data_IF_117272837972
#
_entry.id   IF_117272837972
#
_cell.length_a   1.000
_cell.length_b   1.000
_cell.length_c   1.000
_cell.angle_alpha   90.00
_cell.angle_beta   90.00
_cell.angle_gamma   90.00
#
_symmetry.space_group_name_H-M   'P 1'
#
loop_
_entity.id
_entity.type
_entity.pdbx_description
1 polymer ?
#
# COMPACT_ATOMS: atom_id res chain seq x y z
N UNK A 1 -32.27 -12.02 37.01
CA UNK A 1 -31.83 -13.20 36.67
C UNK A 1 -30.37 -14.24 36.81
N UNK A 2 -30.89 -14.88 37.32
CA UNK A 2 -29.21 -15.93 37.96
C UNK A 2 -28.61 -16.48 36.42
N UNK A 3 -27.20 -16.21 35.99
CA UNK A 3 -27.42 -16.82 34.85
C UNK A 3 -26.28 -18.16 35.93
N UNK A 4 -26.53 -19.59 35.73
CA UNK A 4 -26.73 -20.59 36.23
C UNK A 4 -25.40 -20.94 35.10
N UNK A 5 -23.84 -20.85 35.44
CA UNK A 5 -23.02 -21.32 34.19
C UNK A 5 -22.60 -22.76 33.91
N UNK A 6 -22.80 -23.51 32.56
CA UNK A 6 -22.90 -24.78 33.00
C UNK A 6 -21.37 -25.84 32.97
N UNK A 7 -21.35 -26.10 33.36
CA UNK A 7 -20.13 -27.28 33.92
C UNK A 7 -19.58 -27.25 32.79
N UNK A 8 -17.96 -27.30 32.85
CA UNK A 8 -17.85 -27.95 31.60
C UNK A 8 -17.81 -29.18 30.68
N UNK A 9 -18.25 -30.36 32.02
CA UNK A 9 -18.45 -31.75 31.92
C UNK A 9 -19.70 -31.73 31.24
N UNK A 10 -21.13 -31.09 31.32
CA UNK A 10 -22.14 -30.94 31.41
C UNK A 10 -21.99 -29.83 30.05
N UNK A 11 -21.48 -29.30 29.43
CA UNK A 11 -21.22 -28.68 27.80
C UNK A 11 -20.40 -29.76 27.28
N UNK A 12 -19.90 -30.49 27.69
CA UNK A 12 -19.08 -31.40 26.77
C UNK A 12 -19.75 -33.13 26.59
N UNK A 13 -20.86 -33.29 27.81
CA UNK A 13 -22.00 -33.83 26.98
C UNK A 13 -22.97 -33.74 26.15
N UNK A 14 -23.25 -31.89 26.55
CA UNK A 14 -24.06 -31.92 25.01
C UNK A 14 -23.74 -31.75 23.69
N UNK A 15 -22.37 -31.49 23.46
CA UNK A 15 -22.19 -31.46 22.75
C UNK A 15 -21.04 -32.97 21.54
N UNK A 16 -21.39 -34.17 22.54
CA UNK A 16 -21.50 -35.45 22.36
C UNK A 16 -22.93 -35.56 22.03
N UNK A 17 -23.75 -35.29 22.68
CA UNK A 17 -25.07 -35.86 21.85
C UNK A 17 -25.61 -35.02 21.16
N UNK A 18 -25.39 -33.73 20.57
CA UNK A 18 -25.53 -32.81 19.62
C UNK A 18 -24.78 -33.92 18.00
N UNK A 19 -23.21 -34.32 18.63
CA UNK A 19 -22.90 -34.99 17.21
C UNK A 19 -23.51 -36.12 17.26
N UNK A 20 -24.13 -36.91 18.14
CA UNK A 20 -24.61 -38.04 17.89
C UNK A 20 -26.33 -38.25 16.89
N UNK A 21 -26.54 -36.28 17.40
CA UNK A 21 -27.85 -36.43 16.05
C UNK A 21 -28.83 -36.42 17.49
N UNK A 22 -29.16 -36.39 18.39
CA UNK A 22 -29.93 -36.58 19.43
C UNK A 22 -31.10 -35.45 19.80
N UNK A 23 -32.28 -35.37 19.28
CA UNK A 23 -33.03 -33.95 19.64
C UNK A 23 -33.03 -33.36 20.85
N UNK A 24 -33.49 -31.60 20.81
CA UNK A 24 -33.02 -31.28 22.14
C UNK A 24 -33.80 -31.25 23.03
N UNK A 25 -34.99 -32.10 22.70
CA UNK A 25 -36.02 -32.49 23.66
C UNK A 25 -34.66 -33.71 25.01
N UNK A 26 -34.59 -34.64 24.07
CA UNK A 26 -33.81 -35.40 24.90
C UNK A 26 -32.63 -34.99 25.42
N UNK A 27 -32.02 -33.98 24.74
CA UNK A 27 -30.83 -33.67 25.61
C UNK A 27 -31.60 -33.04 26.96
N UNK A 28 -32.25 -32.05 27.13
CA UNK A 28 -33.23 -31.23 27.76
C UNK A 28 -33.49 -32.33 29.07
N UNK A 29 -33.93 -33.48 28.97
CA UNK A 29 -34.94 -34.29 29.81
C UNK A 29 -33.45 -35.16 30.24
N UNK A 30 -32.70 -35.36 29.62
CA UNK A 30 -31.53 -36.33 30.30
C UNK A 30 -30.30 -35.20 30.64
N UNK A 31 -29.85 -34.22 30.78
CA UNK A 31 -29.19 -33.41 31.12
C UNK A 31 -29.71 -32.24 32.29
N UNK A 32 -30.99 -32.27 32.29
CA UNK A 32 -31.99 -31.02 32.93
C UNK A 32 -31.28 -29.44 32.38
N UNK A 33 -31.11 -29.41 31.48
CA UNK A 33 -30.15 -28.13 30.49
C UNK A 33 -31.54 -27.54 29.86
N UNK A 34 -31.39 -26.18 29.77
CA UNK A 34 -32.49 -25.74 29.07
C UNK A 34 -32.51 -25.84 27.19
N UNK A 35 -33.29 -25.70 26.68
CA UNK A 35 -33.19 -26.02 25.43
C UNK A 35 -32.84 -24.83 24.57
N UNK A 36 -32.62 -23.43 25.73
CA UNK A 36 -32.32 -22.22 24.67
C UNK A 36 -30.38 -22.41 25.25
N UNK A 37 -30.40 -23.23 26.25
CA UNK A 37 -28.78 -23.14 26.47
C UNK A 37 -27.81 -24.53 25.33
N UNK A 38 -28.92 -25.47 25.14
CA UNK A 38 -28.46 -26.61 23.97
C UNK A 38 -28.10 -25.78 22.86
N UNK A 39 -29.83 -24.88 22.13
CA UNK A 39 -29.49 -24.09 21.19
C UNK A 39 -28.51 -23.37 20.67
N UNK A 40 -27.56 -22.28 21.95
CA UNK A 40 -26.50 -21.94 22.51
C UNK A 40 -24.99 -22.45 22.04
N UNK A 41 -24.92 -23.63 21.97
CA UNK A 41 -24.36 -24.26 22.41
C UNK A 41 -23.50 -25.31 20.96
N UNK A 42 -25.01 -25.33 20.33
CA UNK A 42 -25.33 -26.43 19.05
C UNK A 42 -24.82 -25.10 18.44
N UNK A 43 -25.05 -24.05 17.90
CA UNK A 43 -24.95 -22.86 17.24
C UNK A 43 -23.39 -22.55 17.82
N UNK A 44 -22.57 -22.80 18.63
CA UNK A 44 -21.01 -22.55 18.76
C UNK A 44 -20.63 -23.94 18.49
N UNK A 45 -21.23 -24.98 18.46
CA UNK A 45 -20.20 -26.20 18.12
C UNK A 45 -20.26 -26.26 15.82
N UNK A 46 -21.93 -25.92 15.79
CA UNK A 46 -22.17 -26.27 14.34
C UNK A 46 -21.53 -24.48 13.47
N UNK A 47 -20.55 -23.85 14.32
CA UNK A 47 -19.41 -23.19 13.85
C UNK A 47 -18.50 -24.03 12.68
N UNK A 48 -19.14 -24.37 11.33
CA UNK A 48 -19.23 -23.46 9.73
C UNK A 48 -18.99 -21.87 10.60
N UNK A 49 -17.49 -21.20 11.02
CA UNK A 49 -17.88 -20.37 11.04
C UNK A 49 -18.24 -18.99 9.94
N UNK A 50 -19.24 -18.77 10.21
CA UNK A 50 -20.54 -17.81 9.15
C UNK A 50 -19.49 -16.41 9.62
N UNK A 51 -18.32 -16.47 8.97
CA UNK A 51 -17.16 -15.21 8.64
C UNK A 51 -18.47 -13.98 8.09
N UNK A 52 -19.23 -13.72 9.14
CA UNK A 52 -19.78 -12.49 9.10
C UNK A 52 -18.92 -11.51 7.97
N UNK A 53 -20.13 -11.61 6.68
CA UNK A 53 -19.36 -11.37 5.67
C UNK A 53 -19.79 -9.34 6.06
N UNK A 54 -18.25 -9.17 5.54
CA UNK A 54 -18.52 -7.84 5.80
C UNK A 54 -18.98 -6.83 4.74
N UNK A 55 -19.47 -5.88 4.66
CA UNK A 55 -19.82 -5.09 3.84
C UNK A 55 -18.70 -4.82 2.60
N UNK A 56 -19.35 -5.44 1.49
CA UNK A 56 -18.86 -5.71 -0.22
C UNK A 56 -17.95 -4.68 -0.28
N UNK A 57 -16.65 -4.73 -0.64
CA UNK A 57 -15.65 -3.09 -1.33
C UNK A 57 -16.24 -2.84 -2.44
N UNK A 58 -16.78 -1.53 -2.19
CA UNK A 58 -16.91 -0.45 -3.09
C UNK A 58 -16.03 -0.70 -4.50
N UNK A 59 -15.14 -1.31 -4.39
CA UNK A 59 -13.52 -0.98 -5.19
C UNK A 59 -13.97 -2.63 -5.72
N UNK A 60 -13.94 -2.90 -6.69
CA UNK A 60 -13.88 -3.88 -8.30
C UNK A 60 -12.64 -4.45 -8.36
N UNK A 61 -12.28 -5.79 -8.44
CA UNK A 61 -10.94 -6.90 -8.38
C UNK A 61 -10.27 -5.99 -9.94
N UNK A 62 -11.22 -5.24 -10.69
CA UNK A 62 -10.55 -4.84 -11.73
C UNK A 62 -9.84 -3.63 -11.68
N UNK A 63 -10.91 -3.12 -10.76
CA UNK A 63 -10.02 -1.53 -10.92
C UNK A 63 -9.05 -1.71 -9.70
N UNK A 64 -9.04 -2.39 -8.99
CA UNK A 64 -7.78 -2.74 -7.92
C UNK A 64 -6.54 -2.70 -8.43
N UNK A 65 -6.75 -3.64 -9.75
CA UNK A 65 -5.60 -4.29 -10.59
C UNK A 65 -5.26 -3.24 -11.44
N UNK A 66 -5.88 -2.38 -12.06
CA UNK A 66 -5.49 -1.49 -12.69
C UNK A 66 -5.14 -0.31 -11.96
N UNK A 67 -5.31 0.09 -10.72
CA UNK A 67 -5.05 1.30 -10.12
C UNK A 67 -3.74 0.87 -9.80
N UNK A 68 -2.94 -0.57 -9.40
CA UNK A 68 -1.95 -1.12 -8.63
C UNK A 68 -0.73 -1.31 -10.00
N UNK A 69 -0.96 -1.38 -11.13
CA UNK A 69 -0.45 -1.50 -12.58
C UNK A 69 -0.46 0.05 -12.76
N UNK A 70 -1.37 1.11 -12.94
CA UNK A 70 -0.89 2.65 -13.08
C UNK A 70 0.36 3.19 -12.16
N UNK A 71 -0.05 2.76 -10.87
CA UNK A 71 0.77 3.15 -10.02
C UNK A 71 2.70 2.53 -10.00
N UNK A 72 2.55 1.46 -10.53
CA UNK A 72 3.76 0.59 -10.82
C UNK A 72 4.41 1.06 -12.41
N UNK A 73 3.49 1.74 -12.83
CA UNK A 73 3.85 2.14 -14.55
C UNK A 73 4.30 4.21 -14.18
N UNK A 74 4.37 4.46 -12.79
CA UNK A 74 4.61 5.87 -13.07
C UNK A 74 3.47 6.47 -13.40
N UNK A 75 2.63 6.22 -13.51
CA UNK A 75 0.76 7.34 -14.40
C UNK A 75 0.20 7.89 -13.22
N UNK A 76 0.11 7.20 -11.75
CA UNK A 76 -0.51 7.99 -11.30
C UNK A 76 0.14 8.05 -10.11
N UNK A 77 0.66 9.50 -9.87
CA UNK A 77 1.28 10.14 -9.04
C UNK A 77 0.73 10.20 -7.30
N UNK A 78 -0.31 10.28 -7.40
CA UNK A 78 -1.59 10.55 -6.10
C UNK A 78 -2.13 9.87 -6.19
N UNK A 79 -3.21 9.78 -4.82
CA UNK A 79 -4.45 8.47 -4.94
C UNK A 79 -5.38 9.47 -5.14
N UNK A 80 -5.12 11.05 -5.18
CA UNK A 80 -6.24 11.41 -5.78
C UNK A 80 -6.43 11.96 -7.07
N UNK A 81 -5.45 11.72 -7.87
CA UNK A 81 -5.42 11.49 -9.18
C UNK A 81 -5.85 9.97 -9.75
N UNK A 82 -5.53 9.03 -8.71
CA UNK A 82 -6.22 7.58 -8.85
C UNK A 82 -7.37 7.49 -9.19
N UNK A 83 -8.15 8.44 -8.06
CA UNK A 83 -9.58 8.47 -7.78
C UNK A 83 -10.61 9.30 -8.79
N UNK A 84 -9.51 10.44 -9.03
CA UNK A 84 -10.22 11.52 -10.31
C UNK A 84 -10.37 10.55 -11.22
N UNK A 85 -9.15 9.90 -11.85
CA UNK A 85 -9.71 8.90 -13.13
C UNK A 85 -10.29 7.91 -12.92
N UNK A 86 -10.76 7.04 -11.97
CA UNK A 86 -11.58 6.19 -11.32
C UNK A 86 -13.53 6.56 -11.49
N UNK A 87 -13.62 7.93 -11.14
CA UNK A 87 -14.52 8.59 -11.13
C UNK A 87 -14.66 8.87 -13.17
N UNK A 88 -13.50 9.45 -13.60
CA UNK A 88 -14.03 9.40 -15.35
C UNK A 88 -14.91 8.15 -15.74
N UNK A 89 -14.34 7.18 -14.92
CA UNK A 89 -14.41 5.34 -15.61
C UNK A 89 -15.85 5.00 -14.91
N UNK A 90 -16.34 5.94 -14.00
CA UNK A 90 -17.91 5.34 -13.31
C UNK A 90 -17.55 5.12 -12.26
N UNK A 91 -16.38 4.54 -11.44
CA UNK A 91 -16.33 4.44 -10.42
C UNK A 91 -16.34 5.25 -9.14
N UNK A 92 -17.20 5.92 -8.59
CA UNK A 92 -17.23 6.82 -7.89
C UNK A 92 -16.26 6.07 -6.47
N UNK A 93 -15.28 6.37 -6.08
CA UNK A 93 -14.41 6.47 -4.95
C UNK A 93 -13.45 7.55 -4.38
N UNK A 94 -13.50 7.81 -3.24
CA UNK A 94 -12.51 8.47 -2.35
C UNK A 94 -11.11 8.29 -2.40
N UNK A 95 -10.61 9.15 -2.63
CA UNK A 95 -8.76 8.83 -2.65
C UNK A 95 -8.23 8.17 -1.28
N UNK A 96 -8.97 8.10 -0.10
CA UNK A 96 -8.47 7.00 0.94
C UNK A 96 -9.33 5.70 1.01
N UNK A 97 -9.84 5.66 -0.09
CA UNK A 97 -10.06 4.35 -0.51
C UNK A 97 -9.07 4.06 -1.25
N UNK A 98 -8.14 4.31 -2.10
CA UNK A 98 -7.20 4.37 -3.13
C UNK A 98 -5.53 4.14 -2.05
N UNK A 99 -5.82 4.98 -1.26
CA UNK A 99 -4.80 4.89 0.35
C UNK A 99 -4.98 3.58 0.91
N UNK A 100 -6.19 3.19 1.06
CA UNK A 100 -6.25 1.74 1.81
C UNK A 100 -5.76 0.54 0.99
N UNK A 101 -6.26 0.38 -0.46
CA UNK A 101 -5.97 -0.45 -1.22
C UNK A 101 -4.36 -0.51 -1.31
N UNK A 102 -3.83 0.49 -1.37
CA UNK A 102 -2.30 0.44 -1.63
C UNK A 102 -1.97 0.21 -0.28
N UNK A 103 -2.02 0.49 1.00
CA UNK A 103 -1.24 -0.10 1.98
C UNK A 103 -1.53 -2.05 1.78
N UNK A 104 -2.95 -2.29 1.88
CA UNK A 104 -3.35 -3.54 1.40
C UNK A 104 -2.02 -4.41 0.79
N UNK A 105 -2.07 -3.92 -0.24
CA UNK A 105 -1.13 -4.28 -1.40
C UNK A 105 0.99 -3.71 -1.33
N UNK A 106 1.31 -3.39 0.03
CA UNK A 106 2.13 -3.56 0.49
C UNK A 106 2.65 -1.98 0.09
N UNK A 107 2.29 -1.34 -0.77
CA UNK A 107 2.93 -0.20 -0.92
C UNK A 107 3.02 0.83 0.13
N UNK A 108 4.07 1.33 0.10
CA UNK A 108 4.64 2.63 1.24
C UNK A 108 5.46 3.56 0.46
N UNK A 109 5.06 4.76 0.97
CA UNK A 109 4.89 6.34 0.43
C UNK A 109 6.38 6.03 1.06
N UNK A 110 7.11 6.97 0.13
CA UNK A 110 8.76 7.33 0.24
C UNK A 110 9.09 8.61 -0.44
N UNK A 111 10.18 9.19 0.72
CA UNK A 111 10.47 10.46 0.21
C UNK A 111 11.38 10.03 -1.74
N UNK A 112 10.84 10.75 -2.30
CA UNK A 112 11.74 11.17 -3.89
C UNK A 112 13.16 11.16 -3.90
N UNK A 113 14.24 10.58 -4.23
CA UNK A 113 15.57 11.36 -3.76
C UNK A 113 15.49 12.63 -4.39
N UNK A 114 16.45 13.29 -3.98
CA UNK A 114 16.69 15.07 -4.64
C UNK A 114 17.92 14.68 -5.38
N UNK A 115 17.75 13.67 -6.61
CA UNK A 115 19.04 13.49 -7.56
C UNK A 115 18.76 13.20 -8.84
N UNK A 116 18.96 14.45 -10.09
CA UNK A 116 18.98 14.04 -11.32
C UNK A 116 19.83 12.34 -11.65
N UNK A 117 18.39 12.02 -12.56
CA UNK A 117 18.78 11.04 -13.16
C UNK A 117 20.00 11.12 -13.58
N UNK A 118 21.27 10.60 -13.72
CA UNK A 118 21.98 10.89 -14.82
C UNK A 118 21.81 9.50 -16.14
N UNK A 119 21.45 10.36 -17.23
CA UNK A 119 21.40 9.93 -18.10
C UNK A 119 22.32 9.18 -18.55
N UNK A 120 22.49 8.43 -19.69
CA UNK A 120 23.58 6.93 -20.28
C UNK A 120 24.82 8.32 -20.62
N UNK A 121 24.13 9.47 -21.78
CA UNK A 121 25.18 10.20 -22.24
C UNK A 121 25.50 11.00 -21.18
N UNK A 122 24.96 11.73 -20.28
CA UNK A 122 25.72 12.32 -19.02
C UNK A 122 26.39 11.65 -18.56
N UNK A 123 26.01 10.48 -18.28
CA UNK A 123 27.76 9.66 -17.42
C UNK A 123 28.54 9.59 -18.32
N UNK A 124 28.37 9.04 -19.51
CA UNK A 124 29.89 8.93 -20.63
C UNK A 124 30.21 9.98 -20.81
N UNK A 125 29.69 11.31 -20.47
CA UNK A 125 30.10 12.62 -21.02
C UNK A 125 31.04 12.89 -19.43
N UNK A 126 30.54 12.67 -18.29
CA UNK A 126 31.00 12.92 -16.82
C UNK A 126 32.61 11.57 -16.92
N UNK A 127 32.58 10.57 -17.11
CA UNK A 127 33.75 9.67 -16.94
C UNK A 127 34.84 10.22 -18.12
N UNK A 128 34.33 10.65 -19.58
CA UNK A 128 35.18 11.14 -20.29
C UNK A 128 35.99 12.35 -19.71
N UNK A 129 35.29 13.58 -19.12
CA UNK A 129 35.62 14.82 -18.79
C UNK A 129 37.18 14.57 -17.56
N UNK A 130 36.08 13.11 -16.65
CA UNK A 130 37.07 12.79 -15.26
C UNK A 130 38.17 12.22 -16.09
N UNK A 131 38.33 11.61 -17.36
CA UNK A 131 39.53 10.58 -17.80
C UNK A 131 39.92 11.94 -18.54
N UNK A 132 39.79 13.07 -19.13
CA UNK A 132 40.73 13.75 -19.94
C UNK A 132 41.36 14.55 -18.78
N UNK A 133 41.21 15.07 -17.45
CA UNK A 133 41.42 15.92 -16.73
C UNK A 133 42.08 15.04 -15.46
N UNK A 134 42.47 13.71 -15.37
CA UNK A 134 43.06 12.77 -13.87
C UNK A 134 44.24 12.87 -13.84
N UNK A 135 45.24 13.29 -14.75
CA UNK A 135 46.77 14.13 -14.85
C UNK A 135 46.71 15.19 -14.20
N UNK A 136 45.72 15.82 -14.44
CA UNK A 136 45.84 17.64 -14.08
C UNK A 136 46.18 18.06 -12.98
N UNK A 137 46.89 18.69 -12.78
CA UNK A 137 47.90 19.12 -11.34
C UNK A 137 47.27 20.32 -10.98
N UNK A 138 47.53 20.72 -9.22
CA UNK A 138 46.96 21.80 -9.01
C UNK A 138 46.58 23.30 -10.06
N UNK A 139 48.51 23.34 -9.98
CA UNK A 139 48.93 24.74 -11.18
C UNK A 139 48.07 24.80 -12.42
N UNK A 140 47.73 23.17 -13.31
CA UNK A 140 46.43 23.72 -14.07
C UNK A 140 45.20 23.67 -14.20
N UNK A 141 44.71 23.19 -12.49
CA UNK A 141 43.08 24.13 -12.00
C UNK A 141 43.17 25.42 -11.79
N UNK A 142 44.78 25.78 -11.21
CA UNK A 142 44.40 27.57 -11.54
C UNK A 142 43.84 28.71 -11.96
N UNK A 143 44.26 27.93 -13.12
CA UNK A 143 43.48 28.81 -14.77
C UNK A 143 42.28 28.43 -15.12
N UNK A 144 41.40 27.49 -13.95
CA UNK A 144 40.31 26.97 -14.44
C UNK A 144 39.00 28.14 -13.73
N UNK A 145 38.24 28.90 -14.16
CA UNK A 145 37.16 29.24 -13.75
C UNK A 145 35.83 28.64 -13.71
N UNK A 146 35.26 28.07 -12.46
CA UNK A 146 34.10 27.42 -12.37
C UNK A 146 33.10 28.62 -12.69
N UNK A 147 31.87 28.35 -13.22
CA UNK A 147 30.69 29.34 -13.13
C UNK A 147 29.07 28.30 -13.39
N UNK A 148 28.58 27.99 -12.54
CA UNK A 148 27.13 27.49 -12.37
C UNK A 148 26.20 28.37 -12.12
N UNK A 149 24.71 28.06 -12.55
CA UNK A 149 23.22 28.70 -12.08
C UNK A 149 22.62 28.16 -10.87
N UNK A 150 22.12 28.61 -9.79
CA UNK A 150 21.89 27.85 -8.60
C UNK A 150 20.44 28.86 -9.04
N UNK A 151 18.86 27.66 -8.29
CA UNK A 151 17.74 28.34 -8.31
C UNK A 151 17.86 29.04 -7.22
N UNK A 152 17.56 30.40 -6.81
CA UNK A 152 17.07 31.06 -5.10
C UNK A 152 15.43 31.18 -5.89
N UNK A 153 15.04 30.56 -4.83
CA UNK A 153 13.44 30.68 -4.67
C UNK A 153 13.00 31.70 -3.47
N UNK A 154 12.33 32.18 -4.45
CA UNK A 154 11.51 33.83 -3.90
C UNK A 154 10.25 33.34 -2.69
N UNK A 155 9.97 32.43 -2.99
CA UNK A 155 8.75 32.02 -2.21
C UNK A 155 8.74 30.25 -2.18
N UNK A 156 9.10 30.25 -0.46
CA UNK A 156 9.06 28.92 -0.32
C UNK A 156 9.72 27.53 -0.50
N UNK A 157 10.18 27.05 -0.25
CA UNK A 157 10.70 25.62 -0.62
C UNK A 157 10.25 24.76 -1.86
N UNK A 158 10.82 24.10 -2.98
CA UNK A 158 10.08 23.30 -3.92
C UNK A 158 9.64 21.81 -2.59
N UNK A 159 9.81 21.93 -1.74
CA UNK A 159 9.26 21.07 -0.81
C UNK A 159 9.46 19.63 -0.85
N UNK A 160 8.98 18.54 0.10
CA UNK A 160 9.24 17.31 -0.08
C UNK A 160 8.40 16.13 -0.80
N UNK A 161 8.74 15.95 -2.13
CA UNK A 161 7.83 15.03 -2.56
C UNK A 161 7.82 13.72 -2.70
N UNK A 162 7.15 13.01 -2.24
CA UNK A 162 6.53 11.50 -1.95
C UNK A 162 5.72 10.63 -3.15
N UNK A 163 6.47 9.36 -2.76
CA UNK A 163 6.04 8.36 -4.07
C UNK A 163 5.55 7.02 -3.53
N UNK A 164 5.03 6.70 -3.62
CA UNK A 164 4.38 5.36 -3.27
C UNK A 164 4.98 4.26 -4.73
N UNK A 165 5.95 3.81 -3.67
CA UNK A 165 6.42 2.17 -4.00
C UNK A 165 6.19 0.92 -3.44
N UNK A 166 6.23 -0.07 -4.42
CA UNK A 166 5.96 -1.43 -3.81
C UNK A 166 7.39 -1.89 -2.60
N UNK A 167 6.96 -2.21 -1.38
CA UNK A 167 7.71 -2.92 -0.82
C UNK A 167 8.48 -4.33 -1.17
N UNK A 168 9.62 -3.88 -1.40
CA UNK A 168 10.93 -4.38 -1.99
C UNK A 168 11.07 -4.24 -3.04
N UNK A 169 10.43 -3.36 -3.61
CA UNK A 169 11.29 -2.80 -5.01
C UNK A 169 11.85 -1.80 -5.34
N UNK A 170 12.81 -1.43 -6.04
CA UNK A 170 13.93 -0.35 -5.95
C UNK A 170 13.41 1.04 -6.81
N UNK A 171 13.70 1.78 -6.13
CA UNK A 171 13.06 3.28 -6.98
C UNK A 171 13.51 3.42 -8.24
N UNK A 172 12.20 3.84 -9.12
CA UNK A 172 12.32 3.78 -10.52
C UNK A 172 12.42 5.12 -10.83
N UNK A 173 13.01 5.08 -12.49
CA UNK A 173 13.43 6.62 -12.54
C UNK A 173 11.64 7.79 -12.76
N UNK A 174 10.57 7.07 -12.55
CA UNK A 174 9.29 7.93 -12.43
C UNK A 174 9.24 8.38 -11.07
N UNK A 175 10.10 7.43 -10.08
CA UNK A 175 10.01 7.99 -8.49
C UNK A 175 10.62 8.88 -8.13
N UNK A 176 11.48 9.18 -9.04
CA UNK A 176 12.63 10.31 -8.82
C UNK A 176 11.90 12.21 -8.66
N UNK A 177 12.62 12.71 -8.29
CA UNK A 177 12.48 14.20 -8.57
C UNK A 177 11.96 14.81 -10.43
N UNK A 178 11.37 15.39 -10.73
CA UNK A 178 11.52 16.13 -11.86
C UNK A 178 11.74 17.08 -11.04
N UNK A 179 13.56 17.60 -11.12
CA UNK A 179 13.84 18.84 -11.06
C UNK A 179 13.78 20.31 -12.32
N UNK A 180 13.09 20.84 -12.07
CA UNK A 180 11.92 21.45 -12.56
C UNK A 180 13.21 22.29 -13.50
N UNK A 181 14.09 22.04 -14.19
CA UNK A 181 15.07 22.56 -15.36
C UNK A 181 14.25 22.43 -16.38
N UNK A 182 14.37 23.89 -16.86
CA UNK A 182 13.64 23.82 -18.01
C UNK A 182 13.88 23.31 -19.03
N UNK A 183 13.51 23.05 -19.93
CA UNK A 183 13.74 21.59 -21.53
C UNK A 183 14.57 22.48 -21.94
N UNK A 184 14.76 24.00 -22.06
CA UNK A 184 15.63 25.23 -22.81
C UNK A 184 17.17 25.52 -22.96
N UNK A 185 17.95 24.46 -22.33
CA UNK A 185 19.36 24.35 -22.30
C UNK A 185 19.91 23.35 -22.03
N UNK A 186 19.72 22.37 -22.91
CA UNK A 186 20.34 21.14 -23.37
C UNK A 186 20.88 21.22 -24.60
N UNK A 187 21.04 22.47 -25.47
CA UNK A 187 22.53 22.56 -26.90
C UNK A 187 22.95 23.55 -26.22
N UNK A 188 24.08 22.89 -25.63
CA UNK A 188 25.37 23.74 -25.76
C UNK A 188 26.36 23.06 -26.05
#
# INVERSE_FOLDING_TARGET
MVNREISETQRNAIISALRRGKSYDIISNELHVSKGSISNIAKEVDHRSVLQAGRPKKLTTYDARLVLRRFNAGVYKTAEHAARDLRGLGSDICSQTVRNLLKSSKFKARRKPTALPLTHSAKKAHLQFAKKYIDWTEEDWKGVVFSDETKINRLGSDGKQWTWVQEGRPLQDHNQMELGISPKYSEV
#
